data_IF_650365505803
#
_entry.id   IF_650365505803
#
_cell.length_a   1.000
_cell.length_b   1.000
_cell.length_c   1.000
_cell.angle_alpha   90.00
_cell.angle_beta   90.00
_cell.angle_gamma   90.00
#
_symmetry.space_group_name_H-M   'P 1'
#
loop_
_entity.id
_entity.type
_entity.pdbx_description
1 polymer ?
#
# COMPACT_ATOMS: atom_id res chain seq x y z
N UNK A 1 0.83 -10.49 18.76
CA UNK A 1 -0.10 -10.06 17.49
C UNK A 1 0.91 -9.05 16.07
N UNK A 2 0.79 -9.54 15.01
CA UNK A 2 1.42 -8.89 14.21
C UNK A 2 0.80 -7.70 14.29
N UNK A 3 2.00 -6.48 13.51
CA UNK A 3 1.52 -5.16 12.92
C UNK A 3 1.59 -5.29 11.32
N UNK A 4 0.55 -4.61 10.61
CA UNK A 4 0.93 -5.19 9.43
C UNK A 4 0.70 -3.78 8.60
N UNK A 5 1.30 -3.11 7.40
CA UNK A 5 1.43 -1.61 6.57
C UNK A 5 0.53 -2.03 5.71
N UNK A 6 -0.15 -0.64 5.25
CA UNK A 6 -1.18 -0.65 4.14
C UNK A 6 -0.51 0.95 3.34
N UNK A 7 -0.14 1.05 2.22
CA UNK A 7 -0.34 2.48 1.86
C UNK A 7 -0.95 2.66 0.14
N UNK A 8 -1.72 3.44 0.16
CA UNK A 8 -2.23 3.63 -0.87
C UNK A 8 -1.49 4.89 -2.00
N UNK A 9 -0.81 4.69 -2.37
CA UNK A 9 -0.79 5.97 -3.17
C UNK A 9 -1.11 6.74 -4.75
N UNK A 10 -1.69 7.43 -4.16
CA UNK A 10 -2.77 8.11 -5.43
C UNK A 10 -2.47 9.02 -6.11
N UNK A 11 -3.26 9.77 -6.99
CA UNK A 11 -3.07 10.81 -7.44
C UNK A 11 -3.42 12.14 -7.13
N UNK A 12 -4.17 12.04 -5.59
CA UNK A 12 -4.32 13.49 -5.36
C UNK A 12 -3.67 13.30 -3.47
N UNK A 13 -3.89 12.20 -2.70
CA UNK A 13 -3.32 12.06 -1.28
C UNK A 13 -2.46 10.44 -1.53
N UNK A 14 -1.46 10.35 -0.22
CA UNK A 14 -0.83 8.94 -0.42
C UNK A 14 -1.71 8.80 0.89
N UNK A 15 -2.39 7.36 1.45
CA UNK A 15 -2.68 7.04 2.78
C UNK A 15 -1.65 6.00 3.48
N UNK A 16 -1.54 5.81 4.77
CA UNK A 16 -0.86 4.85 5.26
C UNK A 16 -1.63 4.47 6.40
N UNK A 17 -1.58 3.14 6.72
CA UNK A 17 -2.58 2.49 7.93
C UNK A 17 -1.56 1.57 8.38
N UNK A 18 -1.72 1.38 9.73
CA UNK A 18 -0.66 0.18 10.40
C UNK A 18 -1.98 -0.03 11.29
N UNK A 19 -2.27 -1.85 11.07
CA UNK A 19 -3.10 -2.60 11.45
C UNK A 19 -2.88 -3.85 12.04
N UNK A 20 -3.20 -4.24 12.71
CA UNK A 20 -3.01 -5.56 13.39
C UNK A 20 -4.05 -6.94 12.57
N UNK A 21 -3.52 -8.16 12.79
CA UNK A 21 -3.97 -9.18 12.47
C UNK A 21 -5.37 -9.20 11.90
N UNK A 22 -6.22 -8.64 13.44
CA UNK A 22 -7.71 -8.48 13.42
C UNK A 22 -8.65 -7.36 12.28
N UNK A 23 -7.59 -7.08 11.61
CA UNK A 23 -8.11 -5.74 10.89
C UNK A 23 -8.18 -4.71 11.96
N UNK A 24 -7.89 -4.49 13.09
CA UNK A 24 -7.86 -3.22 13.56
C UNK A 24 -6.92 -2.20 13.37
N UNK A 25 -7.55 -0.87 13.37
CA UNK A 25 -6.47 0.36 12.99
C UNK A 25 -5.98 0.72 14.15
N UNK A 26 -4.79 0.89 13.66
CA UNK A 26 -3.70 0.89 15.11
C UNK A 26 -3.22 2.71 14.87
N UNK A 27 -3.00 3.14 13.70
CA UNK A 27 -2.58 4.65 13.29
C UNK A 27 -3.05 4.66 11.57
N UNK A 28 -3.02 5.83 11.61
CA UNK A 28 -3.55 6.35 9.90
C UNK A 28 -2.95 8.03 9.80
N UNK A 29 -2.79 8.15 9.12
CA UNK A 29 -1.94 9.32 8.10
C UNK A 29 -1.79 9.59 6.69
N UNK A 30 -2.00 10.36 6.19
CA UNK A 30 -2.57 11.27 5.12
C UNK A 30 -1.25 12.08 4.34
N UNK A 31 -0.70 11.98 3.68
CA UNK A 31 0.70 12.61 2.89
C UNK A 31 0.06 13.23 1.60
N UNK A 32 0.62 14.25 0.44
CA UNK A 32 0.25 14.46 -0.66
C UNK A 32 0.27 13.35 -1.59
N UNK A 33 -0.16 13.83 -3.00
CA UNK A 33 0.19 13.08 -4.12
C UNK A 33 1.65 12.03 -4.64
N UNK A 34 1.23 11.04 -4.48
CA UNK A 34 2.62 10.12 -5.43
C UNK A 34 2.13 9.59 -5.92
N UNK A 35 2.25 9.89 -7.43
CA UNK A 35 1.76 9.19 -9.25
C UNK A 35 3.31 9.14 -9.49
N UNK A 36 3.75 8.02 -9.49
CA UNK A 36 5.48 7.95 -10.16
C UNK A 36 5.57 8.23 -11.49
N UNK A 37 4.52 8.22 -12.00
CA UNK A 37 4.43 8.83 -13.80
C UNK A 37 4.43 10.16 -13.53
N UNK A 38 3.59 11.22 -12.68
CA UNK A 38 3.54 12.19 -12.64
C UNK A 38 4.30 13.61 -11.47
N UNK A 39 5.03 12.38 -10.58
CA UNK A 39 5.32 13.15 -9.58
C UNK A 39 7.31 12.52 -9.82
N UNK A 40 7.21 11.37 -10.59
CA UNK A 40 8.39 10.72 -10.22
C UNK A 40 8.75 9.58 -9.30
N UNK A 41 9.66 9.07 -9.20
CA UNK A 41 10.32 7.80 -8.54
C UNK A 41 10.28 8.44 -7.40
N UNK A 42 11.58 9.09 -7.22
CA UNK A 42 12.01 9.73 -6.20
C UNK A 42 11.07 10.35 -5.26
N UNK A 43 10.26 11.28 -6.10
CA UNK A 43 8.93 11.94 -5.08
C UNK A 43 8.18 11.15 -4.17
N UNK A 44 7.79 9.64 -5.06
CA UNK A 44 6.94 8.69 -4.50
C UNK A 44 8.07 8.10 -3.20
N UNK A 45 8.71 7.59 -3.25
CA UNK A 45 9.76 7.27 -2.01
C UNK A 45 9.94 8.25 -0.85
N UNK A 46 10.32 9.27 -1.07
CA UNK A 46 10.28 10.61 -0.21
C UNK A 46 8.97 10.04 0.28
N UNK A 47 7.62 10.13 -0.02
CA UNK A 47 6.81 9.98 0.52
C UNK A 47 6.63 8.82 1.14
N UNK A 48 6.81 7.77 0.78
CA UNK A 48 6.81 6.42 1.54
C UNK A 48 8.08 6.75 2.51
N UNK A 49 8.24 7.01 2.39
CA UNK A 49 9.42 7.24 3.96
C UNK A 49 9.07 7.97 4.96
N UNK A 50 8.78 9.27 4.59
CA UNK A 50 7.70 10.07 5.49
C UNK A 50 6.81 9.49 6.04
N UNK A 51 6.16 8.75 5.02
CA UNK A 51 4.82 8.43 5.58
C UNK A 51 4.66 7.44 6.50
N UNK A 52 5.19 6.40 6.39
CA UNK A 52 5.85 5.03 7.13
C UNK A 52 6.44 5.58 8.31
N UNK A 53 7.30 6.32 8.86
CA UNK A 53 7.84 7.01 9.64
C UNK A 53 6.72 7.48 10.63
N UNK A 54 5.92 8.14 9.94
CA UNK A 54 4.83 9.05 10.64
C UNK A 54 3.78 7.92 11.59
N UNK A 55 3.49 7.57 10.11
CA UNK A 55 1.94 6.34 11.05
C UNK A 55 2.89 5.19 12.23
N UNK A 56 4.05 4.44 11.74
CA UNK A 56 4.44 3.50 12.67
C UNK A 56 4.68 4.47 14.14
N UNK A 57 4.96 6.16 14.29
CA UNK A 57 5.23 6.85 15.33
C UNK A 57 3.98 6.99 15.99
N UNK A 58 3.03 6.60 14.74
CA UNK A 58 1.36 7.27 15.73
C UNK A 58 1.20 6.36 16.50
N UNK A 59 1.28 4.92 15.86
CA UNK A 59 0.96 3.23 16.18
C UNK A 59 2.08 3.05 17.52
N UNK A 60 2.88 4.07 17.98
CA UNK A 60 3.85 3.64 19.09
C UNK A 60 4.71 2.37 18.84
N UNK A 61 5.23 1.76 17.51
CA UNK A 61 5.71 0.66 17.19
C UNK A 61 7.16 1.49 15.99
N UNK A 62 8.23 0.91 16.26
CA UNK A 62 9.28 0.78 15.23
C UNK A 62 8.98 0.08 14.38
N UNK A 63 9.00 0.45 12.82
CA UNK A 63 9.24 -0.09 11.44
C UNK A 63 9.66 -1.91 11.52
N UNK A 64 10.48 -1.80 12.17
CA UNK A 64 11.23 -3.40 12.35
C UNK A 64 10.04 -4.68 13.12
N UNK A 65 9.08 -3.60 13.80
CA UNK A 65 8.04 -4.35 14.06
C UNK A 65 6.77 -4.83 13.76
N UNK A 66 7.12 -4.34 12.03
CA UNK A 66 6.29 -4.56 11.14
C UNK A 66 6.27 -6.00 10.55
N UNK A 67 5.27 -6.63 10.28
CA UNK A 67 5.85 -8.21 9.78
C UNK A 67 5.58 -7.99 8.39
N UNK A 68 4.62 -7.45 8.13
CA UNK A 68 5.10 -7.45 6.06
C UNK A 68 4.28 -5.53 5.59
N UNK A 69 4.31 -5.32 4.68
CA UNK A 69 3.70 -4.15 4.18
C UNK A 69 2.81 -4.60 2.71
N UNK A 70 1.67 -3.99 2.51
CA UNK A 70 1.59 -3.64 1.20
C UNK A 70 1.38 -2.41 0.68
N UNK A 71 2.03 -2.25 -0.54
CA UNK A 71 2.06 -0.71 -1.06
C UNK A 71 1.40 -0.63 -2.54
N UNK A 72 0.32 0.15 -2.45
CA UNK A 72 -0.56 0.13 -3.52
C UNK A 72 -0.24 1.58 -4.52
N UNK A 73 0.37 1.55 -5.67
CA UNK A 73 1.26 2.43 -6.46
C UNK A 73 -0.20 2.40 -7.64
N UNK A 74 -0.57 4.05 -8.06
CA UNK A 74 -1.68 3.94 -8.66
C UNK A 74 -0.58 4.17 -10.36
N UNK A 75 -0.97 3.31 -11.22
CA UNK A 75 -0.40 2.64 -12.20
C UNK A 75 0.58 1.78 -12.22
N UNK A 76 0.30 1.24 -11.36
CA UNK A 76 1.56 -0.16 -11.15
C UNK A 76 0.79 -1.23 -12.03
N UNK A 77 1.87 -1.34 -12.92
CA UNK A 77 1.59 -2.53 -14.13
C UNK A 77 1.48 -1.93 -15.39
N UNK A 78 0.61 -0.83 -15.29
CA UNK A 78 0.42 -0.19 -16.62
C UNK A 78 2.13 -0.35 -17.65
N UNK A 79 2.69 0.42 -16.92
CA UNK A 79 4.46 0.22 -17.75
C UNK A 79 5.14 -0.95 -16.89
N UNK A 80 5.05 -2.26 -17.56
CA UNK A 80 5.92 -3.23 -17.07
C UNK A 80 7.34 -3.68 -16.82
N UNK A 81 8.27 -2.40 -17.78
CA UNK A 81 9.56 -2.31 -17.65
C UNK A 81 9.66 -1.63 -16.53
N UNK A 82 9.39 -0.68 -15.69
CA UNK A 82 9.34 0.05 -14.58
C UNK A 82 8.97 -0.25 -13.40
N UNK A 83 8.33 -1.98 -13.23
CA UNK A 83 8.14 -2.30 -11.48
C UNK A 83 9.27 -3.00 -11.58
N UNK A 84 10.21 -3.55 -11.81
CA UNK A 84 11.34 -4.15 -11.16
C UNK A 84 12.04 -3.21 -10.60
N UNK A 85 12.56 -1.36 -11.42
CA UNK A 85 12.74 -0.48 -10.08
C UNK A 85 12.08 -0.07 -9.08
N UNK A 86 10.60 -0.07 -9.46
CA UNK A 86 10.21 0.27 -8.09
C UNK A 86 10.18 -0.63 -7.16
N UNK A 87 10.16 -1.83 -7.47
CA UNK A 87 9.94 -2.90 -6.46
C UNK A 87 11.41 -2.80 -5.74
N UNK A 88 12.32 -2.51 -6.10
CA UNK A 88 13.85 -2.64 -5.86
C UNK A 88 14.39 -1.54 -5.16
N UNK A 89 13.18 -0.16 -5.61
CA UNK A 89 13.87 0.68 -4.59
C UNK A 89 13.29 1.27 -3.59
N UNK A 90 11.54 0.68 -3.24
CA UNK A 90 10.70 0.38 -2.35
C UNK A 90 11.42 -0.69 -0.94
N UNK A 91 11.89 -2.03 -1.48
CA UNK A 91 12.76 -2.43 -0.98
C UNK A 91 13.91 -2.01 -0.34
N UNK A 92 14.82 -1.50 -0.82
CA UNK A 92 15.94 -0.87 -0.06
C UNK A 92 15.55 0.34 0.99
N UNK A 93 14.51 0.69 0.72
CA UNK A 93 13.90 1.83 1.66
C UNK A 93 13.55 1.65 3.20
N UNK A 94 12.87 0.02 3.18
CA UNK A 94 12.87 -1.31 4.28
C UNK A 94 13.26 -2.15 4.17
N UNK A 95 14.76 -2.31 4.76
CA UNK A 95 15.54 -3.50 4.35
C UNK A 95 15.04 -4.33 5.26
N UNK A 96 14.70 -5.60 5.11
CA UNK A 96 13.94 -6.53 5.92
C UNK A 96 12.28 -6.50 6.10
N UNK A 97 12.10 -5.56 5.86
CA UNK A 97 10.40 -5.70 5.96
C UNK A 97 9.80 -6.29 4.78
N UNK A 98 9.19 -7.38 4.55
CA UNK A 98 8.23 -8.04 3.28
C UNK A 98 7.41 -7.08 2.75
N UNK A 99 8.14 -6.86 1.52
CA UNK A 99 6.70 -5.79 0.39
C UNK A 99 6.09 -6.42 -0.49
N UNK A 100 4.72 -6.32 -0.44
CA UNK A 100 4.44 -6.90 -1.68
C UNK A 100 3.77 -5.00 -2.31
N UNK A 101 4.08 -5.30 -3.87
CA UNK A 101 3.62 -3.61 -4.34
C UNK A 101 2.68 -4.33 -5.30
N UNK A 102 1.74 -3.28 -5.54
CA UNK A 102 0.38 -3.78 -6.39
C UNK A 102 -0.22 -2.40 -6.53
N UNK A 103 -1.47 -2.73 -7.64
CA UNK A 103 -2.09 -1.45 -7.86
C UNK A 103 -3.10 -1.21 -6.85
N UNK A 104 -3.72 0.31 -6.84
CA UNK A 104 -4.52 0.72 -5.96
C UNK A 104 -5.83 -0.12 -5.35
N UNK A 105 -6.15 -1.13 -6.46
CA UNK A 105 -7.68 -1.72 -6.44
C UNK A 105 -7.24 -3.33 -5.66
N UNK A 106 -6.06 -3.47 -5.62
CA UNK A 106 -5.75 -4.70 -5.07
C UNK A 106 -5.35 -4.21 -3.47
N UNK A 107 -5.09 -3.09 -3.35
CA UNK A 107 -5.14 -2.53 -2.07
C UNK A 107 -6.11 -2.28 -1.22
N UNK A 108 -7.11 -1.67 -1.95
CA UNK A 108 -8.59 -1.83 -1.16
C UNK A 108 -9.16 -2.98 -1.25
N UNK A 109 -8.61 -3.55 -2.09
CA UNK A 109 -9.49 -5.23 -1.65
C UNK A 109 -9.09 -5.79 -0.54
N UNK A 110 -8.06 -5.83 -0.41
CA UNK A 110 -6.95 -6.27 0.49
C UNK A 110 -7.39 -5.59 2.36
N UNK A 111 -7.66 -4.44 2.07
CA UNK A 111 -7.87 -3.53 3.29
C UNK A 111 -9.70 -3.88 3.62
N UNK A 112 -10.36 -4.21 2.40
CA UNK A 112 -11.72 -4.61 2.68
C UNK A 112 -12.35 -5.85 3.05
N UNK A 113 -11.60 -7.29 2.77
CA UNK A 113 -12.11 -8.33 2.12
C UNK A 113 -11.03 -8.61 3.69
N UNK A 114 -10.06 -8.21 4.04
CA UNK A 114 -9.02 -8.81 4.75
C UNK A 114 -8.11 -9.88 4.80
N UNK A 115 -8.27 -10.06 3.39
CA UNK A 115 -7.21 -10.85 2.06
C UNK A 115 -8.14 -12.16 1.91
N UNK A 116 -9.80 -12.01 2.44
CA UNK A 116 -10.14 -13.33 2.56
C UNK A 116 -11.31 -13.36 1.07
N UNK A 117 -11.54 -14.38 0.37
CA UNK A 117 -12.49 -14.58 -0.63
C UNK A 117 -13.87 -13.41 -0.91
N UNK A 118 -14.13 -12.90 -1.94
CA UNK A 118 -15.36 -11.58 -2.06
C UNK A 118 -14.63 -10.63 -3.11
N UNK A 119 -15.98 -9.81 -3.59
CA UNK A 119 -15.91 -9.00 -4.42
C UNK A 119 -15.88 -7.37 -3.79
N UNK A 120 -14.74 -6.78 -4.41
CA UNK A 120 -15.03 -5.45 -3.93
C UNK A 120 -15.00 -4.45 -5.11
N UNK A 121 -16.05 -3.22 -4.55
CA UNK A 121 -16.41 -2.71 -5.90
C UNK A 121 -16.15 -1.01 -5.27
N UNK A 122 -15.44 -0.40 -6.32
CA UNK A 122 -14.77 0.93 -5.64
C UNK A 122 -15.67 1.86 -6.88
N UNK A 123 -17.18 2.54 -6.00
CA UNK A 123 -17.94 3.89 -7.16
C UNK A 123 -17.41 4.66 -6.41
N UNK A 124 -17.06 5.73 -7.27
CA UNK A 124 -16.06 7.33 -7.23
C UNK A 124 -16.43 8.27 -8.54
N UNK A 125 -15.17 8.84 -8.88
CA UNK A 125 -14.76 9.36 -10.03
C UNK A 125 -14.78 8.10 -11.43
N UNK A 126 -14.48 7.22 -10.65
CA UNK A 126 -14.49 5.79 -11.75
C UNK A 126 -14.93 4.75 -10.89
N UNK A 127 -15.22 3.68 -11.98
CA UNK A 127 -15.98 2.91 -11.39
C UNK A 127 -14.78 1.44 -11.48
N UNK A 128 -14.45 0.40 -10.87
CA UNK A 128 -13.93 -0.78 -10.82
C UNK A 128 -14.83 -1.89 -9.85
N UNK A 129 -14.56 -3.00 -10.07
CA UNK A 129 -15.24 -4.25 -9.53
C UNK A 129 -13.90 -4.97 -9.61
N UNK A 130 -13.73 -6.07 -8.46
CA UNK A 130 -12.45 -6.97 -8.47
C UNK A 130 -13.14 -8.17 -7.46
N UNK A 131 -13.20 -9.24 -7.69
CA UNK A 131 -13.32 -10.24 -6.77
C UNK A 131 -11.96 -11.34 -6.76
N UNK A 132 -12.19 -11.62 -5.73
CA UNK A 132 -11.56 -12.59 -5.12
C UNK A 132 -11.39 -14.60 -4.78
N UNK A 133 -11.35 -15.61 -5.21
CA UNK A 133 -11.62 -16.31 -5.20
C UNK A 133 -10.99 -17.23 -3.90
N UNK A 134 -11.58 -18.74 -3.46
CA UNK A 134 -10.52 -19.36 -2.59
C UNK A 134 -9.54 -19.69 -2.65
N UNK A 135 -8.51 -19.71 -3.58
CA UNK A 135 -7.66 -19.50 -3.95
C UNK A 135 -6.76 -18.42 -4.24
N UNK A 136 -7.25 -17.39 -4.49
CA UNK A 136 -6.42 -16.29 -4.17
C UNK A 136 -6.11 -15.10 -5.42
N UNK A 137 -6.94 -16.32 -6.54
CA UNK A 137 -7.08 -16.04 -7.93
C UNK A 137 -7.90 -14.34 -8.23
N UNK A 138 -7.68 -13.35 -8.74
CA UNK A 138 -8.28 -12.03 -9.11
C UNK A 138 -8.80 -12.01 -10.25
#
# INVERSE_FOLDING_TARGET
>A
MGNYLSVDCGGTKTAFLVCVERGEKKAYCVLGPANYMVNGVKCVMDILKDGVERVCGQAGIKREELRSGFIAIAGFGDIPEDMPGLIRQAEELFPGLPLTLGNDTENAMAGSLLLKQGIHVIAGTGSIGLGCGRDGVQ
#
